data_IF_018317183159
#
_entry.id   IF_018317183159
#
_cell.length_a   1.000
_cell.length_b   1.000
_cell.length_c   1.000
_cell.angle_alpha   90.00
_cell.angle_beta   90.00
_cell.angle_gamma   90.00
#
_symmetry.space_group_name_H-M   'P 1'
#
loop_
_entity.id
_entity.type
_entity.pdbx_description
1 polymer ?
#
# COMPACT_ATOMS: atom_id res chain seq x y z
N UNK A 1 17.51 11.81 1.68
CA UNK A 1 15.96 11.69 1.82
C UNK A 1 15.25 10.36 2.30
N UNK A 2 14.49 9.93 3.58
CA UNK A 2 14.26 8.41 3.62
C UNK A 2 12.85 8.63 2.79
N UNK A 3 12.83 7.86 1.76
CA UNK A 3 11.82 7.44 1.20
C UNK A 3 10.36 7.03 2.29
N UNK A 4 9.28 7.42 1.96
CA UNK A 4 8.47 6.82 2.58
C UNK A 4 7.59 5.68 1.88
N UNK A 5 7.48 4.60 2.87
CA UNK A 5 7.20 3.27 2.37
C UNK A 5 5.58 3.00 2.60
N UNK A 6 4.54 2.73 1.79
CA UNK A 6 3.42 2.75 1.89
C UNK A 6 2.61 1.15 1.76
N UNK A 7 2.18 0.67 2.25
CA UNK A 7 1.67 -0.57 2.44
C UNK A 7 -0.11 -0.86 2.07
N UNK A 8 -0.35 -0.82 0.73
CA UNK A 8 -1.92 -1.23 0.19
C UNK A 8 -2.22 -2.34 0.48
N UNK A 9 -3.46 -2.80 1.78
CA UNK A 9 -3.88 -4.18 1.13
C UNK A 9 -5.53 -4.48 0.76
N UNK A 10 -5.82 -5.55 0.25
CA UNK A 10 -6.97 -5.45 -0.27
C UNK A 10 -7.22 -4.71 -1.40
N UNK A 11 -6.15 -4.56 -2.59
CA UNK A 11 -6.38 -3.94 -3.43
C UNK A 11 -6.98 -4.46 -4.81
N UNK A 12 -7.29 -3.76 -5.61
CA UNK A 12 -7.40 -3.91 -6.82
C UNK A 12 -6.68 -3.94 -7.97
N UNK A 13 -6.77 -3.88 -9.40
CA UNK A 13 -5.89 -3.66 -10.09
C UNK A 13 -6.47 -2.39 -10.70
N UNK A 14 -7.69 -1.84 -10.50
CA UNK A 14 -7.32 -0.31 -10.98
C UNK A 14 -7.45 0.46 -9.60
N UNK A 15 -6.78 0.15 -8.41
CA UNK A 15 -6.40 0.74 -6.96
C UNK A 15 -5.14 1.26 -7.51
N UNK A 16 -4.52 0.10 -8.00
CA UNK A 16 -3.11 0.23 -8.42
C UNK A 16 -2.80 1.50 -9.47
N UNK A 17 -3.67 1.36 -10.30
CA UNK A 17 -3.45 2.69 -10.88
C UNK A 17 -3.45 3.44 -10.86
N UNK A 18 -4.55 4.46 -9.90
CA UNK A 18 -5.11 5.34 -9.48
C UNK A 18 -3.42 5.67 -8.83
N UNK A 19 -3.39 5.00 -7.72
CA UNK A 19 -2.27 5.35 -7.02
C UNK A 19 -1.48 5.59 -6.91
N UNK A 20 -0.92 4.77 -7.99
CA UNK A 20 0.61 4.93 -8.71
C UNK A 20 0.74 6.15 -10.11
N UNK A 21 -0.17 6.71 -10.03
CA UNK A 21 -0.19 8.18 -10.82
C UNK A 21 -0.51 9.19 -9.77
N UNK A 22 -1.39 9.03 -8.73
CA UNK A 22 -1.49 10.10 -7.74
C UNK A 22 0.16 10.28 -7.53
N UNK A 23 0.69 9.08 -6.91
CA UNK A 23 1.99 9.17 -6.70
C UNK A 23 3.29 9.71 -6.98
N UNK A 24 3.04 10.42 -8.44
CA UNK A 24 4.00 10.70 -9.18
C UNK A 24 4.02 12.31 -8.54
N UNK A 25 3.27 12.97 -7.96
CA UNK A 25 3.74 13.60 -7.27
C UNK A 25 4.61 14.04 -6.16
N UNK A 26 4.39 12.84 -5.15
CA UNK A 26 4.78 12.52 -4.23
C UNK A 26 5.95 11.92 -3.90
N UNK A 27 5.94 10.81 -5.14
CA UNK A 27 7.38 10.07 -5.05
C UNK A 27 7.65 8.91 -3.81
N UNK A 28 6.22 8.61 -3.20
CA UNK A 28 6.35 7.61 -2.08
C UNK A 28 6.33 5.92 -2.94
N UNK A 29 7.20 5.13 -1.79
CA UNK A 29 7.42 3.80 -2.98
C UNK A 29 6.24 3.18 -1.81
N UNK A 30 5.43 2.41 -3.24
CA UNK A 30 3.93 2.41 -3.07
C UNK A 30 4.17 0.32 -2.96
N UNK A 31 3.62 -0.39 -2.25
CA UNK A 31 3.80 -1.40 -2.50
C UNK A 31 2.08 -2.03 -1.87
N UNK A 32 1.52 -2.75 -2.96
CA UNK A 32 0.13 -3.44 -2.83
C UNK A 32 0.09 -5.05 -3.02
N UNK A 33 -0.80 -5.34 -1.87
CA UNK A 33 -0.83 -6.52 -1.48
C UNK A 33 -2.82 -6.54 -2.15
N UNK A 34 -2.47 -7.84 -2.87
CA UNK A 34 -4.36 -8.05 -3.15
C UNK A 34 -4.81 -8.94 -1.34
N UNK A 35 -4.16 -9.77 -0.46
CA UNK A 35 -4.19 -9.78 0.13
C UNK A 35 -4.84 -9.20 1.76
N UNK A 36 -6.14 -9.70 2.15
CA UNK A 36 -7.09 -9.02 3.19
C UNK A 36 -5.56 -8.47 4.31
N UNK A 37 -5.96 -7.70 5.07
CA UNK A 37 -5.02 -7.09 6.27
C UNK A 37 -5.78 -7.84 7.54
N UNK A 38 -5.26 -8.98 8.03
CA UNK A 38 -5.46 -9.68 9.20
C UNK A 38 -4.48 -9.81 9.85
N UNK A 39 -4.27 -10.88 10.76
CA UNK A 39 -3.59 -11.61 11.81
C UNK A 39 -2.19 -11.61 11.14
N UNK A 40 -2.32 -12.70 9.75
CA UNK A 40 -1.91 -13.25 9.08
C UNK A 40 -0.51 -12.23 8.19
N UNK A 41 -1.68 -11.66 7.99
CA UNK A 41 -1.25 -10.33 6.91
C UNK A 41 -0.03 -9.26 7.68
N UNK A 42 -0.65 -9.01 8.93
CA UNK A 42 -0.05 -7.99 9.58
C UNK A 42 1.16 -7.81 9.98
N UNK A 43 2.10 -9.19 9.49
CA UNK A 43 3.60 -9.09 9.42
C UNK A 43 3.78 -8.66 8.71
N UNK A 44 3.51 -8.59 7.51
CA UNK A 44 3.85 -7.72 6.04
C UNK A 44 3.47 -6.65 5.85
N UNK A 45 3.43 -6.01 6.89
CA UNK A 45 3.05 -4.54 7.06
C UNK A 45 3.92 -3.70 7.69
N UNK A 46 4.96 -4.74 8.82
CA UNK A 46 6.46 -4.88 9.50
C UNK A 46 7.37 -3.75 7.84
N UNK A 47 7.99 -2.97 9.08
CA UNK A 47 8.78 -2.05 7.91
C UNK A 47 8.52 -0.95 7.15
N UNK A 48 6.52 -0.64 6.99
CA UNK A 48 6.13 0.34 6.25
C UNK A 48 6.09 1.58 7.30
N UNK A 49 6.03 2.47 6.42
CA UNK A 49 5.91 4.01 6.91
C UNK A 49 4.48 4.00 7.57
N UNK A 50 3.32 3.31 6.95
CA UNK A 50 2.10 3.81 6.33
C UNK A 50 1.25 2.67 5.91
N UNK A 51 -0.11 2.71 6.42
CA UNK A 51 -0.57 1.37 6.08
C UNK A 51 -2.25 1.31 6.02
N UNK A 52 -2.41 1.01 4.83
CA UNK A 52 -4.08 1.66 4.05
C UNK A 52 -4.52 -0.25 3.75
N UNK A 53 -5.38 -0.22 4.35
CA UNK A 53 -6.48 -1.43 4.15
C UNK A 53 -8.00 -0.50 3.16
N UNK A 54 -8.03 -1.15 2.20
CA UNK A 54 -9.53 -1.10 1.38
C UNK A 54 -10.25 -1.78 2.06
N UNK A 55 -11.61 -1.71 1.81
CA UNK A 55 -12.51 -2.41 2.54
C UNK A 55 -14.09 -2.52 1.07
N UNK A 56 -14.30 -3.59 0.91
CA UNK A 56 -15.50 -3.79 0.23
C UNK A 56 -17.13 -3.86 0.96
#
# INVERSE_FOLDING_TARGET
MKEIKVAFFDTKPYDREFFDKANEKFGFQLTYFETRLGPASARMAAGFDAVSAFVN
#
